data_IF_029249704804
#
_entry.id   IF_029249704804
#
_cell.length_a   1.000
_cell.length_b   1.000
_cell.length_c   1.000
_cell.angle_alpha   90.00
_cell.angle_beta   90.00
_cell.angle_gamma   90.00
#
_symmetry.space_group_name_H-M   'P 1'
#
loop_
_entity.id
_entity.type
_entity.pdbx_description
1 polymer ?
#
# COMPACT_ATOMS: atom_id res chain seq x y z
N UNK A 1 -37.67 11.78 -13.46
CA UNK A 1 -36.15 11.36 -14.56
C UNK A 1 -35.45 11.87 -13.49
N UNK A 2 -35.39 11.63 -12.20
CA UNK A 2 -33.78 11.97 -11.40
C UNK A 2 -32.59 12.27 -12.41
N UNK A 3 -32.40 13.24 -12.39
CA UNK A 3 -30.27 13.43 -12.97
C UNK A 3 -29.87 13.30 -11.82
N UNK A 4 -29.38 11.50 -12.01
CA UNK A 4 -28.15 11.12 -11.15
C UNK A 4 -27.28 12.02 -11.18
N UNK A 5 -27.25 12.97 -10.29
CA UNK A 5 -25.60 13.89 -10.14
C UNK A 5 -24.68 12.91 -10.26
N UNK A 6 -23.63 12.65 -11.25
CA UNK A 6 -22.86 11.92 -11.26
C UNK A 6 -21.15 11.79 -10.57
N UNK A 7 -21.74 11.58 -9.27
CA UNK A 7 -20.92 12.59 -8.35
C UNK A 7 -19.78 11.83 -8.60
N UNK A 8 -18.49 12.28 -8.47
CA UNK A 8 -17.20 11.92 -8.71
C UNK A 8 -16.31 11.12 -7.76
N UNK A 9 -15.92 10.03 -8.16
CA UNK A 9 -15.49 9.18 -7.32
C UNK A 9 -13.77 9.57 -6.72
N UNK A 10 -13.27 10.00 -7.43
CA UNK A 10 -12.36 11.54 -7.19
C UNK A 10 -12.62 12.94 -7.54
N UNK A 11 -12.62 13.61 -6.18
CA UNK A 11 -12.61 15.51 -6.88
C UNK A 11 -11.52 15.99 -6.80
N UNK A 12 -11.32 16.62 -8.64
CA UNK A 12 -9.73 17.04 -8.68
C UNK A 12 -10.10 18.32 -8.71
N UNK A 13 -9.39 19.51 -7.89
CA UNK A 13 -9.49 21.07 -7.73
C UNK A 13 -8.52 21.71 -7.34
N UNK A 14 -7.89 22.63 -8.33
CA UNK A 14 -7.63 23.85 -7.64
C UNK A 14 -7.97 24.79 -6.62
N UNK A 15 -7.16 25.04 -5.44
CA UNK A 15 -7.69 25.16 -4.22
C UNK A 15 -6.61 26.57 -4.04
N UNK A 16 -6.89 27.44 -4.02
CA UNK A 16 -5.85 28.72 -3.90
C UNK A 16 -4.63 28.10 -4.18
N UNK A 17 -3.04 28.35 -4.06
CA UNK A 17 -2.38 27.71 -4.67
C UNK A 17 -1.97 26.08 -4.65
N UNK A 18 -2.80 25.27 -4.36
CA UNK A 18 -2.86 23.80 -4.28
C UNK A 18 -3.89 22.95 -5.21
N UNK A 19 -3.29 21.87 -5.76
CA UNK A 19 -3.79 20.52 -6.58
C UNK A 19 -4.07 19.87 -5.52
N UNK A 20 -5.79 19.79 -4.92
CA UNK A 20 -6.00 18.67 -4.38
C UNK A 20 -7.22 17.53 -5.01
N UNK A 21 -6.51 16.35 -4.30
CA UNK A 21 -6.87 15.23 -4.77
C UNK A 21 -8.04 14.35 -3.58
N UNK A 22 -9.52 14.64 -3.71
CA UNK A 22 -10.17 14.32 -2.37
C UNK A 22 -10.77 12.82 -3.05
N UNK A 23 -10.37 11.55 -2.22
CA UNK A 23 -11.31 10.51 -2.76
C UNK A 23 -12.30 10.56 -2.10
N UNK A 24 -13.45 9.78 -2.99
CA UNK A 24 -14.92 10.44 -2.76
C UNK A 24 -15.96 9.02 -2.63
N UNK A 25 -15.60 8.04 -2.64
CA UNK A 25 -15.76 6.34 -2.00
C UNK A 25 -16.52 6.30 -1.17
N UNK A 26 -16.80 6.52 -0.12
CA UNK A 26 -16.73 6.13 1.34
C UNK A 26 -17.71 4.90 1.86
N UNK A 27 -18.40 4.70 1.00
CA UNK A 27 -19.33 3.35 1.25
C UNK A 27 -18.25 1.92 0.55
N UNK A 28 -17.06 2.36 0.41
CA UNK A 28 -15.78 1.28 -0.05
C UNK A 28 -14.43 1.66 0.67
N UNK A 29 -14.55 2.57 1.27
CA UNK A 29 -13.54 2.85 2.10
C UNK A 29 -12.07 4.01 1.32
N UNK A 30 -13.06 4.50 -0.05
CA UNK A 30 -12.12 5.03 -1.22
C UNK A 30 -11.26 4.35 -1.78
N UNK A 31 -11.42 2.97 -1.66
CA UNK A 31 -10.91 2.05 -2.57
C UNK A 31 -10.78 2.44 -3.89
N UNK A 32 -9.55 2.26 -4.79
CA UNK A 32 -9.16 2.81 -5.84
C UNK A 32 -9.85 2.15 -6.94
N UNK A 33 -10.92 2.72 -7.64
CA UNK A 33 -11.00 1.76 -9.27
C UNK A 33 -10.21 2.40 -10.45
N UNK A 34 -10.20 2.33 -10.97
CA UNK A 34 -9.48 2.41 -12.61
C UNK A 34 -9.75 3.41 -12.84
N UNK A 35 -11.00 4.34 -13.20
CA UNK A 35 -11.35 5.36 -13.16
C UNK A 35 -10.41 6.85 -12.26
N UNK A 36 -10.78 6.06 -11.13
CA UNK A 36 -10.03 7.16 -10.09
C UNK A 36 -8.29 7.62 -10.38
N UNK A 37 -7.52 6.11 -10.49
CA UNK A 37 -6.00 6.01 -10.78
C UNK A 37 -6.28 7.01 -12.00
N UNK A 38 -7.08 7.28 -12.86
CA UNK A 38 -6.92 7.79 -14.01
C UNK A 38 -7.18 9.55 -13.71
N UNK A 39 -8.01 9.38 -13.60
CA UNK A 39 -8.69 10.96 -12.93
C UNK A 39 -7.81 11.65 -11.88
N UNK A 40 -6.86 11.54 -10.96
CA UNK A 40 -5.79 11.25 -10.10
C UNK A 40 -4.53 11.72 -11.04
N UNK A 41 -3.95 10.70 -12.02
CA UNK A 41 -2.93 11.10 -12.49
C UNK A 41 -3.25 12.16 -14.17
N UNK A 42 -4.39 12.55 -14.43
CA UNK A 42 -4.64 13.40 -15.56
C UNK A 42 -4.55 14.40 -14.79
N UNK A 43 -4.99 14.74 -13.24
CA UNK A 43 -4.97 16.07 -12.52
C UNK A 43 -4.20 16.63 -12.39
N UNK A 44 -2.49 15.57 -12.14
CA UNK A 44 -1.19 15.39 -11.45
C UNK A 44 -0.63 16.22 -13.03
N UNK A 45 -0.87 15.28 -14.03
CA UNK A 45 -0.36 15.71 -15.27
C UNK A 45 -0.76 17.65 -16.57
N UNK A 46 -2.12 17.73 -15.89
CA UNK A 46 -2.04 19.08 -15.93
C UNK A 46 -1.60 20.01 -14.97
N UNK A 47 -1.42 19.34 -13.90
CA UNK A 47 -1.32 20.56 -12.23
C UNK A 47 0.35 20.36 -12.75
N UNK A 48 1.18 19.82 -13.51
CA UNK A 48 2.72 19.87 -13.25
C UNK A 48 3.26 20.88 -13.42
N UNK A 49 3.23 21.51 -14.41
CA UNK A 49 3.61 22.65 -15.34
C UNK A 49 2.66 24.00 -15.03
N UNK A 50 1.51 23.92 -14.58
CA UNK A 50 0.90 24.85 -13.87
C UNK A 50 1.84 25.93 -12.64
N UNK A 51 1.74 27.34 -13.29
CA UNK A 51 2.43 27.87 -12.32
C UNK A 51 1.44 28.08 -10.70
N UNK A 52 0.27 28.16 -10.73
CA UNK A 52 -0.81 28.66 -9.92
C UNK A 52 -0.97 27.10 -9.19
N UNK A 53 -0.25 26.09 -8.92
CA UNK A 53 -0.06 24.77 -8.22
C UNK A 53 1.12 24.68 -7.74
N UNK A 54 1.57 24.57 -6.55
CA UNK A 54 2.68 24.80 -5.79
C UNK A 54 3.22 23.59 -5.07
N UNK A 55 1.63 22.53 -4.72
CA UNK A 55 1.21 21.93 -3.59
C UNK A 55 0.44 21.03 -4.05
N UNK A 56 0.71 19.72 -3.98
CA UNK A 56 -0.55 18.50 -4.18
C UNK A 56 -1.02 17.84 -2.26
N UNK A 57 -2.37 18.10 -2.43
CA UNK A 57 -2.94 17.62 -1.54
C UNK A 57 -3.91 16.46 -1.81
N UNK A 58 -3.64 15.01 -1.10
CA UNK A 58 -4.15 14.26 -1.09
C UNK A 58 -5.02 13.69 0.48
N UNK A 59 -6.48 13.74 0.11
CA UNK A 59 -7.45 13.50 1.45
C UNK A 59 -8.68 12.72 0.74
N UNK A 60 -9.49 12.89 1.59
CA UNK A 60 -10.96 12.37 1.46
C UNK A 60 -12.11 12.85 2.11
N UNK A 61 -13.13 12.66 1.29
CA UNK A 61 -14.30 13.47 1.66
C UNK A 61 -15.09 12.95 3.50
N UNK A 62 -15.25 11.68 3.26
CA UNK A 62 -15.81 11.79 4.89
C UNK A 62 -16.00 10.11 5.05
N UNK A 63 -15.90 9.69 5.80
CA UNK A 63 -16.20 8.28 6.36
C UNK A 63 -14.61 7.97 7.21
N UNK A 64 -14.29 6.55 7.51
CA UNK A 64 -13.37 6.17 8.28
C UNK A 64 -11.64 5.53 7.39
N UNK A 65 -12.09 5.74 6.22
CA UNK A 65 -10.70 5.48 5.47
C UNK A 65 -10.32 6.69 4.59
N UNK A 66 -8.78 6.42 4.48
CA UNK A 66 -8.43 7.50 4.04
C UNK A 66 -8.54 6.82 2.09
N UNK A 67 -7.64 5.83 2.40
CA UNK A 67 -8.27 4.47 0.75
C UNK A 67 -7.94 3.28 1.22
N UNK A 68 -8.61 2.10 1.28
CA UNK A 68 -8.44 0.75 1.84
C UNK A 68 -8.02 -0.18 0.48
N UNK A 69 -7.25 0.68 -0.19
CA UNK A 69 -6.58 -0.20 -1.69
C UNK A 69 -7.08 -0.75 -2.81
N UNK A 70 -7.11 -1.05 -4.12
CA UNK A 70 -7.43 -1.24 -4.76
C UNK A 70 -8.37 -1.86 -4.85
N UNK A 71 -9.80 -1.66 -5.63
CA UNK A 71 -10.99 -2.46 -5.73
C UNK A 71 -10.98 -4.02 -6.05
N UNK A 72 -10.21 -4.88 -5.63
CA UNK A 72 -10.13 -6.40 -5.90
C UNK A 72 -11.12 -6.85 -6.29
N UNK A 73 -12.00 -7.23 -5.82
CA UNK A 73 -13.37 -7.30 -5.90
C UNK A 73 -13.76 -7.38 -7.68
N UNK A 74 -13.96 -6.10 -8.09
CA UNK A 74 -13.83 -5.72 -9.42
C UNK A 74 -12.90 -5.96 -10.09
N UNK A 75 -11.13 -6.11 -10.03
CA UNK A 75 -10.32 -6.78 -10.57
C UNK A 75 -10.51 -8.30 -10.48
N UNK A 76 -10.96 -9.12 -9.57
CA UNK A 76 -10.97 -10.43 -9.41
C UNK A 76 -12.26 -11.03 -10.41
N UNK A 77 -12.81 -10.38 -10.79
CA UNK A 77 -14.07 -10.41 -11.65
C UNK A 77 -13.25 -10.29 -13.18
N UNK A 78 -12.61 -9.09 -13.22
CA UNK A 78 -12.11 -9.11 -14.59
C UNK A 78 -11.31 -10.31 -14.93
N UNK A 79 -10.50 -10.59 -13.85
CA UNK A 79 -9.42 -11.71 -14.40
C UNK A 79 -10.38 -12.95 -14.92
N UNK A 80 -11.55 -13.40 -14.80
CA UNK A 80 -12.51 -14.28 -15.35
C UNK A 80 -13.09 -13.91 -16.70
N UNK A 81 -13.53 -12.70 -17.27
CA UNK A 81 -14.26 -12.09 -18.23
C UNK A 81 -12.82 -11.22 -18.93
N UNK A 82 -12.88 -10.62 -18.38
CA UNK A 82 -11.60 -9.26 -19.28
C UNK A 82 -9.95 -9.10 -18.38
N UNK A 83 -9.30 -10.19 -18.71
CA UNK A 83 -8.13 -10.17 -18.24
C UNK A 83 -7.42 -9.08 -18.76
N UNK A 84 -7.52 -8.63 -19.96
CA UNK A 84 -7.25 -7.17 -20.38
C UNK A 84 -7.61 -5.71 -19.05
N UNK A 85 -8.24 -5.78 -18.36
CA UNK A 85 -8.93 -4.65 -17.84
C UNK A 85 -8.41 -4.93 -16.61
N UNK A 86 -8.21 -6.47 -15.92
CA UNK A 86 -7.44 -6.58 -14.67
C UNK A 86 -5.74 -5.78 -15.11
N UNK A 87 -5.35 -6.45 -16.03
CA UNK A 87 -3.91 -5.96 -16.21
C UNK A 87 -3.92 -4.46 -16.18
N UNK A 88 -4.59 -3.81 -17.16
CA UNK A 88 -5.05 -2.08 -17.21
C UNK A 88 -5.34 -1.94 -16.23
N UNK A 89 -5.64 -2.19 -14.97
CA UNK A 89 -5.87 -1.64 -13.47
C UNK A 89 -4.37 -1.72 -13.28
N UNK A 90 -3.79 -2.40 -12.75
CA UNK A 90 -2.36 -2.41 -12.21
C UNK A 90 -1.26 -1.32 -13.16
N UNK A 91 -1.55 -1.43 -14.51
CA UNK A 91 -0.83 -0.74 -15.73
C UNK A 91 -0.89 0.78 -15.18
N UNK A 92 -2.30 1.30 -15.10
CA UNK A 92 -2.23 2.51 -14.77
C UNK A 92 -2.09 2.86 -13.61
N UNK A 93 -2.29 2.18 -12.42
CA UNK A 93 -2.04 2.01 -10.90
C UNK A 93 -0.52 2.60 -10.93
N UNK A 94 0.21 1.66 -11.24
CA UNK A 94 1.70 1.90 -11.17
C UNK A 94 2.50 3.38 -12.18
N UNK A 95 1.42 3.72 -13.04
CA UNK A 95 1.85 4.65 -13.38
C UNK A 95 1.62 5.73 -12.67
N UNK A 96 0.20 6.00 -11.96
CA UNK A 96 0.02 6.70 -10.75
C UNK A 96 0.80 7.44 -9.67
N UNK A 97 1.64 5.75 -9.32
CA UNK A 97 2.03 5.66 -8.39
C UNK A 97 3.84 5.91 -8.31
N UNK A 98 4.43 5.84 -9.88
CA UNK A 98 5.62 6.48 -10.26
C UNK A 98 5.14 7.74 -10.69
N UNK A 99 4.70 8.76 -11.26
CA UNK A 99 4.12 9.41 -11.17
C UNK A 99 4.08 11.01 -10.13
N UNK A 100 3.54 10.31 -8.86
CA UNK A 100 3.60 10.81 -7.78
C UNK A 100 4.79 11.06 -7.26
N UNK A 101 5.80 9.61 -7.44
CA UNK A 101 6.87 9.63 -6.64
C UNK A 101 7.90 10.02 -7.25
N UNK A 102 8.20 10.87 -8.80
CA UNK A 102 8.76 11.53 -9.57
C UNK A 102 8.08 12.69 -9.52
N UNK A 103 7.30 13.44 -8.68
CA UNK A 103 6.54 14.60 -9.12
C UNK A 103 7.21 15.85 -8.30
N UNK A 104 7.34 16.63 -9.64
CA UNK A 104 8.42 17.96 -8.78
C UNK A 104 7.86 18.23 -7.79
N UNK A 105 6.54 18.81 -7.58
CA UNK A 105 6.30 19.36 -6.65
C UNK A 105 5.41 18.65 -5.32
N UNK A 106 5.43 19.12 -4.15
CA UNK A 106 5.61 18.51 -2.64
C UNK A 106 4.38 18.41 -3.25
N UNK A 107 3.79 16.28 -2.19
CA UNK A 107 3.01 16.26 -2.18
C UNK A 107 2.48 16.16 -0.58
N UNK A 108 1.19 16.68 -0.02
CA UNK A 108 1.28 16.20 1.34
C UNK A 108 -0.18 14.79 1.45
N UNK A 109 -0.03 13.93 2.41
CA UNK A 109 -1.16 12.50 2.11
C UNK A 109 -1.62 12.71 3.59
N UNK A 110 -2.93 12.86 3.65
CA UNK A 110 -3.45 12.59 5.08
C UNK A 110 -4.25 11.71 5.20
N UNK A 111 -3.57 11.01 5.76
CA UNK A 111 -3.69 9.28 6.28
C UNK A 111 -4.24 9.33 7.27
N UNK A 112 -5.71 9.89 7.15
CA UNK A 112 -6.67 9.99 8.49
C UNK A 112 -7.65 8.73 8.11
N UNK A 113 -7.24 7.74 9.02
CA UNK A 113 -8.43 6.06 9.17
C UNK A 113 -7.39 4.83 8.16
N UNK A 114 -8.69 4.14 7.79
CA UNK A 114 -7.64 2.98 6.83
C UNK A 114 -7.26 3.48 6.13
N UNK A 115 -5.71 3.29 5.74
CA UNK A 115 -4.92 3.41 4.69
C UNK A 115 -4.39 2.04 4.15
N UNK A 116 -4.38 1.35 3.00
CA UNK A 116 -3.91 0.14 2.97
C UNK A 116 -3.84 -0.13 1.34
N UNK A 117 -3.24 -1.23 1.06
CA UNK A 117 -2.65 -1.33 -0.26
C UNK A 117 -2.09 -0.01 -1.32
N UNK A 118 -3.26 0.23 -2.54
CA UNK A 118 -2.92 1.12 -2.99
C UNK A 118 -3.19 2.72 -2.21
N UNK A 119 -4.05 2.51 -1.16
CA UNK A 119 -3.63 3.74 -0.17
C UNK A 119 -2.18 4.14 0.14
N UNK A 120 -1.92 3.05 0.42
CA UNK A 120 -0.07 3.26 0.82
C UNK A 120 0.61 3.55 -0.17
N UNK A 121 0.26 3.19 -1.60
CA UNK A 121 1.02 3.34 -2.55
C UNK A 121 0.78 5.01 -2.95
N UNK A 122 -0.40 5.77 -2.80
CA UNK A 122 -0.79 6.65 -2.94
C UNK A 122 -0.33 7.96 -1.95
N UNK A 123 -0.06 7.11 -0.95
CA UNK A 123 0.50 7.86 0.22
C UNK A 123 2.16 8.05 0.33
N UNK A 124 2.81 7.30 0.29
CA UNK A 124 4.02 7.01 0.56
C UNK A 124 5.09 7.82 -0.66
N UNK A 125 4.58 7.92 -1.82
CA UNK A 125 5.15 9.52 -2.38
C UNK A 125 5.07 10.87 -2.18
N UNK A 126 4.34 10.87 -0.96
CA UNK A 126 4.18 12.36 -0.67
C UNK A 126 5.27 12.71 0.23
N UNK A 127 5.73 14.02 -0.01
CA UNK A 127 7.12 14.79 0.99
C UNK A 127 6.34 14.34 2.69
N UNK A 128 5.04 14.56 2.67
CA UNK A 128 4.68 15.17 4.18
C UNK A 128 3.63 13.87 4.28
N UNK A 129 3.69 13.35 5.03
CA UNK A 129 3.12 12.02 5.45
C UNK A 129 2.26 12.16 7.04
N UNK A 130 1.10 12.36 6.68
CA UNK A 130 0.21 13.17 7.83
C UNK A 130 -0.38 11.77 8.14
N UNK A 131 -0.19 11.16 10.08
CA UNK A 131 -0.80 10.26 10.27
C UNK A 131 -1.83 10.85 11.36
N UNK A 132 -3.01 10.46 12.07
CA UNK A 132 -3.91 10.78 13.12
C UNK A 132 -3.90 9.74 14.15
N UNK A 133 -4.84 9.87 15.31
CA UNK A 133 -4.85 8.98 16.05
C UNK A 133 -6.26 7.97 15.79
N UNK A 134 -6.42 8.20 14.04
CA UNK A 134 -7.44 7.30 13.31
C UNK A 134 -6.77 6.29 12.65
N UNK A 135 -5.68 6.61 12.24
CA UNK A 135 -4.63 6.04 11.32
C UNK A 135 -4.72 4.39 11.59
N UNK A 136 -5.06 4.03 10.41
CA UNK A 136 -4.86 2.57 10.76
C UNK A 136 -4.05 1.87 9.08
N UNK A 137 -2.52 1.82 9.19
CA UNK A 137 -1.78 1.36 8.01
C UNK A 137 -1.57 -0.10 8.15
N UNK A 138 -1.82 -1.03 7.13
CA UNK A 138 -1.35 -2.18 7.01
C UNK A 138 -0.61 -2.36 5.35
N UNK A 139 -0.45 -3.17 4.95
CA UNK A 139 -0.36 -3.84 3.79
C UNK A 139 -0.78 -5.37 3.54
N UNK A 140 -1.82 -5.62 3.73
CA UNK A 140 -2.43 -7.07 4.31
C UNK A 140 -2.46 -8.31 2.99
N UNK A 141 -1.84 -7.93 1.19
CA UNK A 141 -2.45 -8.25 -0.15
C UNK A 141 -1.74 -10.06 0.19
N UNK A 142 -0.88 -11.00 1.22
CA UNK A 142 -0.71 -11.99 1.15
C UNK A 142 -1.74 -12.74 1.79
N UNK A 143 -2.98 -11.51 1.89
CA UNK A 143 -3.81 -12.47 2.42
C UNK A 143 -5.03 -12.88 1.74
N UNK A 144 -4.92 -12.11 0.75
CA UNK A 144 -5.48 -12.23 -1.02
C UNK A 144 -5.19 -12.92 -1.84
N UNK A 145 -3.62 -13.20 -1.74
CA UNK A 145 -2.54 -14.01 -2.64
C UNK A 145 -2.40 -13.15 -3.57
N UNK A 146 -1.57 -12.21 -3.31
CA UNK A 146 -0.55 -11.43 -3.91
C UNK A 146 0.10 -11.47 -2.96
N UNK A 147 1.11 -10.12 -3.49
CA UNK A 147 2.05 -9.46 -2.94
C UNK A 147 1.90 -8.03 -2.36
N UNK A 148 2.55 -7.43 -1.21
CA UNK A 148 2.53 -5.75 -1.15
C UNK A 148 3.64 -4.85 -2.15
N UNK A 149 2.39 -4.40 -2.91
CA UNK A 149 3.20 -3.80 -3.94
C UNK A 149 2.85 -2.51 -4.07
N UNK A 150 2.41 -1.25 -5.21
CA UNK A 150 2.48 -0.30 -5.29
C UNK A 150 3.82 0.64 -5.01
N UNK A 151 4.90 -0.14 -4.84
CA UNK A 151 6.44 0.20 -4.22
C UNK A 151 6.54 0.04 -3.37
N UNK A 152 5.56 -0.95 -2.55
CA UNK A 152 5.91 -1.15 -1.13
C UNK A 152 7.36 -2.10 -0.76
N UNK A 153 7.68 -3.24 -1.56
CA UNK A 153 9.13 -3.17 -1.88
C UNK A 153 10.05 -2.52 -1.55
N UNK A 154 10.26 -1.42 -2.29
CA UNK A 154 11.04 -0.46 -1.76
C UNK A 154 11.01 0.55 -0.34
N UNK A 155 9.75 0.75 -0.26
CA UNK A 155 9.69 1.64 1.23
C UNK A 155 9.47 0.79 2.53
N UNK A 156 9.62 -0.54 2.00
CA UNK A 156 9.23 -1.80 3.48
C UNK A 156 10.94 -2.12 3.68
N UNK A 157 11.93 -1.97 2.27
CA UNK A 157 12.92 -2.50 2.61
C UNK A 157 13.83 -1.55 2.95
N UNK A 158 13.20 -0.58 3.52
CA UNK A 158 14.06 0.54 4.00
C UNK A 158 13.88 0.60 5.52
N UNK A 159 12.96 0.02 6.24
CA UNK A 159 12.78 -0.34 7.63
C UNK A 159 13.76 -1.54 8.11
N UNK A 160 14.39 -0.64 9.61
CA UNK A 160 15.27 -1.04 10.60
C UNK A 160 15.04 -2.67 10.57
N UNK A 161 15.96 -3.73 10.93
CA UNK A 161 15.90 -4.86 10.81
C UNK A 161 15.20 -5.74 10.44
N UNK A 162 14.33 -6.29 10.76
CA UNK A 162 13.15 -7.27 9.78
C UNK A 162 12.18 -7.15 9.65
N UNK A 163 11.82 -5.97 10.06
CA UNK A 163 10.35 -5.08 9.91
C UNK A 163 9.71 -5.28 8.70
N UNK A 164 10.22 -5.65 7.75
CA UNK A 164 9.39 -5.42 6.29
C UNK A 164 9.08 -6.80 5.96
N UNK A 165 10.17 -8.03 6.82
CA UNK A 165 9.32 -9.45 6.45
C UNK A 165 8.58 -9.61 7.21
N UNK A 166 8.17 -8.71 8.28
CA UNK A 166 6.89 -8.99 9.56
C UNK A 166 5.98 -8.51 9.27
N UNK A 167 5.87 -7.32 9.00
CA UNK A 167 4.69 -6.16 8.13
C UNK A 167 4.05 -6.86 6.96
N UNK A 168 4.76 -7.06 5.65
CA UNK A 168 4.29 -7.56 4.69
C UNK A 168 4.09 -9.24 4.86
N UNK A 169 4.55 -10.14 5.62
CA UNK A 169 4.16 -11.83 5.99
C UNK A 169 2.41 -11.20 6.69
N UNK A 170 2.44 -10.42 7.52
CA UNK A 170 1.59 -10.54 8.54
C UNK A 170 0.56 -10.17 8.42
N UNK A 171 1.04 -8.90 7.93
CA UNK A 171 -0.09 -7.31 7.49
C UNK A 171 -0.41 -6.61 8.35
N UNK A 172 0.63 -7.09 9.44
CA UNK A 172 0.55 -5.65 10.78
C UNK A 172 -0.03 -4.67 10.25
N UNK A 173 -1.76 -4.42 11.32
CA UNK A 173 -1.82 -2.95 10.93
C UNK A 173 -0.77 -1.91 12.50
N UNK A 174 -0.30 -0.73 11.59
CA UNK A 174 -0.29 0.02 12.64
C UNK A 174 -0.81 1.40 12.74
N UNK A 175 -0.73 1.45 13.45
CA UNK A 175 -1.56 3.12 14.44
C UNK A 175 -0.64 3.82 13.53
N UNK A 176 -1.25 5.23 13.57
CA UNK A 176 -0.82 6.56 13.25
C UNK A 176 1.03 6.80 14.44
N UNK A 177 0.75 6.38 15.58
CA UNK A 177 2.17 6.76 16.60
C UNK A 177 3.33 5.79 15.61
N UNK A 178 2.77 4.43 15.82
CA UNK A 178 3.54 3.35 14.79
C UNK A 178 4.33 3.58 13.34
N UNK A 179 3.37 4.36 12.74
CA UNK A 179 3.88 4.64 11.17
C UNK A 179 4.93 6.00 11.54
N UNK A 180 4.67 6.98 13.00
CA UNK A 180 5.44 8.02 12.61
C UNK A 180 6.70 7.36 12.98
N UNK A 181 6.61 6.25 14.29
CA UNK A 181 7.74 5.70 14.97
C UNK A 181 8.60 5.41 13.56
N UNK A 182 8.23 4.67 12.95
CA UNK A 182 8.87 3.52 12.10
C UNK A 182 9.00 4.52 10.38
N UNK A 183 8.60 6.03 10.43
CA UNK A 183 9.07 6.88 9.60
C UNK A 183 7.98 6.25 8.12
N UNK A 184 7.07 5.76 8.23
CA UNK A 184 6.25 5.36 7.43
C UNK A 184 4.85 6.96 7.10
N UNK A 185 4.96 7.48 8.68
CA UNK A 185 4.46 8.95 8.50
C UNK A 185 5.73 10.32 8.93
N UNK A 186 5.25 11.22 8.49
CA UNK A 186 6.45 12.23 8.72
C UNK A 186 6.46 13.19 9.98
N UNK A 187 4.54 13.04 9.81
CA UNK A 187 3.75 14.24 10.98
C UNK A 187 2.76 13.30 11.81
N UNK A 188 2.33 13.63 12.98
CA UNK A 188 1.30 13.19 13.89
C UNK A 188 0.68 14.30 14.43
N UNK A 189 -0.86 14.52 13.68
CA UNK A 189 -1.56 15.74 13.97
C UNK A 189 -2.80 14.97 14.85
N UNK A 190 -3.45 15.73 15.48
CA UNK A 190 -5.18 15.20 15.97
C UNK A 190 -6.08 15.36 14.82
N UNK A 191 -6.49 14.71 14.70
CA UNK A 191 -7.74 14.86 13.35
C UNK A 191 -8.43 15.73 13.10
N UNK A 192 -9.11 16.35 14.88
CA UNK A 192 -9.55 17.67 14.32
C UNK A 192 -8.68 19.03 14.18
N UNK A 193 -7.69 18.85 13.80
CA UNK A 193 -6.95 19.84 13.39
C UNK A 193 -6.38 19.38 12.08
N UNK A 194 -6.46 18.60 11.65
CA UNK A 194 -6.72 18.42 9.54
C UNK A 194 -7.46 19.51 8.86
N UNK A 195 -8.24 19.85 9.02
CA UNK A 195 -9.07 21.14 8.05
C UNK A 195 -8.29 22.23 8.18
N UNK A 196 -7.65 23.11 9.67
CA UNK A 196 -7.20 24.03 9.90
C UNK A 196 -5.65 23.74 8.61
N UNK A 197 -5.20 22.61 9.34
CA UNK A 197 -3.56 22.21 8.49
C UNK A 197 -3.64 22.37 6.88
N UNK A 198 -4.91 21.83 6.30
CA UNK A 198 -5.25 21.94 4.70
C UNK A 198 -5.38 23.33 4.77
N UNK A 199 -6.39 24.36 5.40
CA UNK A 199 -6.71 25.73 4.76
C UNK A 199 -5.32 26.36 5.06
N UNK A 200 -4.22 26.64 6.09
CA UNK A 200 -3.18 26.84 5.95
C UNK A 200 -2.09 26.66 5.14
N UNK A 201 -2.52 24.92 5.13
CA UNK A 201 -1.35 25.09 3.81
C UNK A 201 -1.37 25.46 2.29
N UNK A 202 -2.76 24.92 2.21
CA UNK A 202 -3.48 25.79 1.04
C UNK A 202 -3.00 27.41 0.69
N UNK A 203 -2.89 28.18 1.64
CA UNK A 203 -3.03 29.58 1.57
C UNK A 203 -1.66 29.91 1.47
N UNK A 204 -0.62 28.85 2.02
CA UNK A 204 0.94 29.24 2.07
C UNK A 204 1.80 27.86 2.13
N UNK A 205 1.72 27.70 0.87
CA UNK A 205 2.08 26.40 0.68
C UNK A 205 3.90 26.16 0.89
N UNK A 206 4.60 27.06 0.68
CA UNK A 206 5.99 27.17 1.13
C UNK A 206 6.28 27.29 2.71
N UNK A 207 4.89 27.34 3.64
CA UNK A 207 4.88 27.19 5.04
C UNK A 207 4.41 25.77 5.17
N UNK A 208 4.17 24.74 4.45
CA UNK A 208 3.92 23.28 4.83
C UNK A 208 4.44 22.81 6.12
N UNK A 209 5.86 22.42 5.67
CA UNK A 209 6.52 22.51 7.37
C UNK A 209 6.12 22.95 8.20
N UNK A 210 6.27 23.81 8.48
CA UNK A 210 6.11 24.64 10.20
C UNK A 210 4.80 24.61 10.34
N UNK A 211 3.52 24.75 9.33
CA UNK A 211 2.51 24.41 9.68
C UNK A 211 2.13 23.20 10.40
N UNK A 212 2.43 21.51 9.65
CA UNK A 212 2.57 20.62 10.23
C UNK A 212 3.34 20.61 11.80
N UNK A 213 4.49 20.46 11.60
CA UNK A 213 5.17 21.07 12.94
C UNK A 213 4.71 22.04 13.69
N UNK A 214 4.08 22.79 13.79
CA UNK A 214 3.21 24.27 14.49
C UNK A 214 1.89 23.12 15.43
N UNK A 215 1.36 22.42 14.05
CA UNK A 215 -0.31 21.80 14.29
C UNK A 215 0.68 20.16 14.87
N UNK A 216 1.54 19.95 14.66
CA UNK A 216 1.73 18.42 15.68
C UNK A 216 1.99 18.07 17.22
N UNK A 217 1.21 16.94 17.74
CA UNK A 217 0.99 16.80 19.02
C UNK A 217 2.24 16.36 19.65
N UNK A 218 2.56 17.21 20.88
CA UNK A 218 3.94 17.21 21.91
C UNK A 218 4.05 15.92 22.24
N UNK A 219 3.16 15.25 22.40
CA UNK A 219 2.81 14.05 23.48
C UNK A 219 1.84 13.03 22.62
N UNK A 220 3.35 11.57 21.86
CA UNK A 220 2.50 10.76 20.39
C UNK A 220 2.45 9.77 21.69
N UNK A 221 1.42 8.94 21.12
CA UNK A 221 1.38 7.45 21.95
C UNK A 221 2.01 6.69 21.68
N UNK A 222 2.43 5.80 22.96
CA UNK A 222 3.74 4.53 22.34
C UNK A 222 3.37 3.87 21.33
N UNK A 223 4.70 3.53 20.86
CA UNK A 223 4.40 2.79 19.49
C UNK A 223 4.57 1.24 19.52
N UNK A 224 3.71 0.81 19.87
CA UNK A 224 3.59 -0.88 20.25
C UNK A 224 4.28 -2.08 19.53
N UNK A 225 4.82 -1.53 18.84
CA UNK A 225 5.40 -2.51 18.16
C UNK A 225 6.78 -2.50 18.36
N UNK A 226 7.26 -1.34 18.79
CA UNK A 226 8.67 -0.95 20.00
C UNK A 226 9.46 -1.92 20.32
N UNK A 227 7.90 -2.16 21.51
CA UNK A 227 8.33 -3.72 22.55
C UNK A 227 8.72 -4.86 21.33
N UNK A 228 8.32 -5.58 20.70
CA UNK A 228 8.52 -6.59 19.67
C UNK A 228 9.70 -6.34 18.93
N UNK A 229 10.39 -5.50 18.47
CA UNK A 229 10.92 -5.49 17.53
C UNK A 229 12.59 -6.90 17.86
N UNK A 230 13.17 -6.60 18.98
CA UNK A 230 13.99 -7.90 18.91
C UNK A 230 13.23 -9.38 18.60
N UNK A 231 12.06 -9.59 19.16
CA UNK A 231 11.33 -10.70 18.42
C UNK A 231 11.06 -10.60 16.92
N UNK A 232 10.99 -10.16 16.45
CA UNK A 232 10.50 -9.53 15.07
C UNK A 232 12.29 -9.75 14.51
N UNK A 233 13.23 -9.08 15.18
CA UNK A 233 14.96 -9.31 14.05
C UNK A 233 15.09 -10.78 14.63
N UNK A 234 14.80 -11.55 15.39
CA UNK A 234 15.01 -12.96 15.87
C UNK A 234 14.14 -13.62 14.90
N UNK A 235 13.27 -14.09 14.83
CA UNK A 235 12.45 -14.63 13.97
C UNK A 235 12.11 -14.55 12.83
N UNK A 236 12.57 -13.35 12.12
CA UNK A 236 12.14 -13.14 10.89
C UNK A 236 13.15 -12.80 10.43
N UNK A 237 14.79 -13.45 10.94
CA UNK A 237 15.71 -13.18 10.48
C UNK A 237 16.10 -14.10 8.97
N UNK A 238 15.46 -14.81 8.60
CA UNK A 238 15.32 -15.53 6.88
C UNK A 238 14.70 -15.20 6.42
N UNK A 239 14.75 -15.30 4.58
CA UNK A 239 14.47 -14.86 3.90
C UNK A 239 13.40 -16.05 3.13
N UNK A 240 13.47 -17.28 3.77
CA UNK A 240 12.98 -18.23 3.49
C UNK A 240 11.89 -18.49 4.51
N UNK A 241 10.35 -18.32 4.00
CA UNK A 241 9.51 -18.86 4.77
C UNK A 241 9.23 -20.04 5.56
N UNK A 242 9.92 -21.07 5.30
CA UNK A 242 9.88 -22.40 6.02
C UNK A 242 10.84 -22.26 7.29
N UNK A 243 12.06 -21.45 6.91
CA UNK A 243 12.54 -21.28 8.20
C UNK A 243 12.42 -20.40 9.37
N UNK A 244 11.33 -19.13 9.21
CA UNK A 244 10.66 -18.56 9.78
C UNK A 244 9.50 -19.16 10.78
N UNK A 245 8.53 -19.70 9.65
CA UNK A 245 7.79 -20.78 10.30
C UNK A 245 8.35 -21.55 11.72
N UNK A 246 9.75 -22.08 11.34
CA UNK A 246 10.59 -23.06 12.26
C UNK A 246 10.61 -22.34 13.39
N UNK A 247 11.06 -20.70 12.89
CA UNK A 247 11.94 -20.53 14.28
C UNK A 247 10.31 -19.58 15.47
N UNK A 248 9.35 -19.51 14.20
CA UNK A 248 7.98 -19.39 15.18
C UNK A 248 7.81 -20.16 15.95
N UNK A 249 7.64 -21.74 15.57
CA UNK A 249 7.41 -23.03 16.01
C UNK A 249 8.35 -23.10 17.25
N UNK A 250 8.85 -22.82 17.19
CA UNK A 250 9.97 -23.28 17.71
C UNK A 250 10.17 -22.67 19.08
N UNK A 251 9.65 -21.15 19.07
CA UNK A 251 9.16 -19.60 19.97
C UNK A 251 8.51 -20.34 20.92
N UNK A 252 6.96 -20.69 20.27
CA UNK A 252 6.06 -21.37 20.58
C UNK A 252 6.23 -22.17 21.58
N UNK A 253 6.88 -23.67 21.08
CA UNK A 253 6.85 -24.38 21.83
C UNK A 253 7.92 -24.14 23.22
N UNK A 254 8.48 -23.14 23.42
CA UNK A 254 9.42 -22.43 24.11
C UNK A 254 8.22 -21.97 25.48
N UNK A 255 6.99 -21.74 25.04
CA UNK A 255 6.04 -20.82 25.63
C UNK A 255 6.40 -19.50 24.95
N UNK A 256 6.63 -18.91 24.24
CA UNK A 256 6.26 -17.25 23.59
C UNK A 256 5.04 -17.30 22.51
N UNK A 257 4.10 -16.83 23.66
CA UNK A 257 2.54 -16.84 22.95
C UNK A 257 2.25 -16.09 21.85
N UNK A 258 3.31 -14.81 21.72
CA UNK A 258 3.79 -13.96 20.77
C UNK A 258 3.84 -14.72 19.04
N UNK A 259 5.12 -15.45 18.91
CA UNK A 259 6.00 -16.58 18.73
C UNK A 259 4.23 -17.36 17.55
N UNK A 260 3.71 -17.66 19.00
CA UNK A 260 2.64 -18.74 18.03
C UNK A 260 0.85 -17.74 17.31
N UNK A 261 0.93 -16.62 17.89
CA UNK A 261 0.07 -15.91 17.14
C UNK A 261 0.42 -15.69 15.92
N UNK A 262 1.97 -15.42 15.82
CA UNK A 262 2.44 -14.88 14.71
C UNK A 262 2.57 -16.27 13.34
N UNK A 263 3.08 -17.40 13.78
CA UNK A 263 2.95 -18.58 13.06
C UNK A 263 1.36 -18.65 12.59
N UNK A 264 0.70 -18.61 13.41
CA UNK A 264 -0.57 -18.88 12.91
C UNK A 264 -1.48 -17.99 11.88
N UNK A 265 -1.06 -16.81 11.95
CA UNK A 265 -1.22 -15.58 11.06
C UNK A 265 -0.68 -15.62 9.57
N UNK A 266 1.01 -16.08 10.27
CA UNK A 266 1.27 -16.01 8.44
C UNK A 266 0.88 -17.72 8.01
N UNK A 267 0.60 -18.55 8.84
CA UNK A 267 -0.16 -19.53 8.22
C UNK A 267 -1.72 -19.80 7.29
N UNK A 268 -2.36 -18.44 7.64
CA UNK A 268 -3.36 -18.16 7.23
C UNK A 268 -3.06 -17.18 5.83
N UNK A 269 -2.31 -17.35 5.67
CA UNK A 269 -2.05 -16.61 4.10
C UNK A 269 -1.46 -17.56 3.13
N UNK A 270 -1.64 -17.19 1.81
CA UNK A 270 -1.15 -17.60 0.75
C UNK A 270 0.14 -17.77 0.64
N UNK A 271 0.66 -19.45 0.60
CA UNK A 271 2.37 -19.57 0.67
C UNK A 271 2.84 -19.24 -0.29
N UNK A 272 1.81 -19.14 -1.75
CA UNK A 272 2.73 -18.52 -2.80
C UNK A 272 3.43 -16.78 -2.48
N UNK A 273 2.52 -16.17 -2.08
CA UNK A 273 2.10 -14.70 -2.41
C UNK A 273 3.51 -14.59 -0.88
N UNK A 274 3.27 -15.17 0.08
CA UNK A 274 4.67 -14.98 1.37
C UNK A 274 5.87 -15.20 0.36
N UNK A 275 6.30 -16.11 -0.20
CA UNK A 275 7.41 -16.83 -0.61
C UNK A 275 7.95 -15.72 -1.62
N UNK A 276 6.92 -15.03 -3.01
CA UNK A 276 7.09 -13.82 -3.56
C UNK A 276 7.00 -12.72 -3.39
N UNK A 277 6.49 -12.45 -2.17
CA UNK A 277 7.37 -11.23 -0.87
C UNK A 277 8.47 -11.27 -0.06
N UNK A 278 8.77 -12.41 -0.01
CA UNK A 278 10.40 -12.51 0.91
C UNK A 278 11.41 -12.23 -0.53
N UNK A 279 11.25 -12.57 -1.38
CA UNK A 279 12.03 -12.56 -2.81
C UNK A 279 11.92 -10.88 -3.24
N UNK A 280 10.66 -10.30 -3.03
CA UNK A 280 10.69 -9.00 -3.83
C UNK A 280 11.49 -8.56 -2.65
N UNK A 281 11.15 -8.64 -1.37
CA UNK A 281 12.24 -7.67 -0.37
C UNK A 281 13.49 -7.68 -0.30
N UNK A 282 14.20 -8.89 -0.89
CA UNK A 282 15.53 -9.32 -1.53
C UNK A 282 15.67 -8.40 -2.26
N UNK A 283 15.06 -8.16 -3.94
CA UNK A 283 15.05 -7.97 -4.67
C UNK A 283 15.22 -5.97 -4.60
N UNK A 284 14.61 -5.60 -4.02
CA UNK A 284 13.73 -4.29 -3.96
C UNK A 284 15.24 -3.27 -3.78
N UNK A 285 15.75 -3.84 -2.58
CA UNK A 285 17.26 -3.08 -2.37
C UNK A 285 18.23 -2.59 -3.46
N UNK A 286 18.15 -3.76 -4.65
CA UNK A 286 19.01 -3.75 -6.07
C UNK A 286 18.33 -2.79 -6.95
N UNK A 287 16.90 -2.69 -6.89
CA UNK A 287 16.49 -1.35 -7.97
C UNK A 287 17.05 -0.49 -7.58
N UNK A 288 17.82 0.02 -8.81
CA UNK A 288 18.16 1.86 -8.44
C UNK A 288 16.99 3.19 -8.49
N UNK A 289 16.52 2.62 -9.78
CA UNK A 289 15.27 3.80 -10.22
C UNK A 289 14.03 2.92 -9.34
N UNK A 290 13.25 3.79 -9.43
CA UNK A 290 12.12 3.88 -8.77
C UNK A 290 11.18 3.06 -10.18
N UNK A 291 11.45 3.34 -11.29
CA UNK A 291 10.45 2.73 -12.45
C UNK A 291 10.99 1.08 -12.77
N UNK A 292 12.11 0.86 -12.33
CA UNK A 292 12.74 -0.56 -12.07
C UNK A 292 11.93 -1.27 -11.20
N UNK A 293 11.81 -0.64 -10.01
CA UNK A 293 10.87 -1.33 -8.95
C UNK A 293 9.68 -1.59 -10.19
N UNK A 294 8.98 -0.72 -10.37
CA UNK A 294 7.31 -0.73 -10.89
C UNK A 294 7.51 -1.91 -12.02
N UNK A 295 8.34 -1.60 -12.85
CA UNK A 295 8.54 -2.76 -14.13
C UNK A 295 8.84 -4.20 -12.85
N UNK A 296 9.10 -4.46 -12.14
CA UNK A 296 9.32 -5.89 -11.38
C UNK A 296 8.15 -5.89 -11.17
N UNK A 297 7.48 -5.09 -9.89
CA UNK A 297 6.42 -5.24 -9.57
C UNK A 297 5.24 -5.53 -10.43
N UNK A 298 5.08 -4.92 -11.54
CA UNK A 298 4.20 -5.42 -12.87
C UNK A 298 4.36 -6.50 -13.38
N UNK A 299 5.43 -6.80 -13.81
CA UNK A 299 5.98 -8.48 -14.00
C UNK A 299 5.49 -9.60 -13.35
N UNK A 300 5.17 -9.39 -11.52
CA UNK A 300 5.17 -10.18 -10.65
C UNK A 300 3.56 -10.04 -10.80
N UNK A 301 2.69 -9.06 -10.94
CA UNK A 301 1.67 -9.42 -10.66
C UNK A 301 1.15 -9.35 -11.58
N UNK A 302 1.08 -9.05 -13.08
CA UNK A 302 0.38 -9.99 -13.96
C UNK A 302 0.37 -11.38 -14.08
N UNK A 303 1.25 -11.60 -13.49
CA UNK A 303 1.44 -13.52 -13.32
C UNK A 303 0.63 -13.68 -12.13
N UNK A 304 0.56 -12.92 -11.28
CA UNK A 304 -0.01 -13.29 -9.72
C UNK A 304 -1.57 -13.75 -9.59
N UNK A 305 -1.84 -12.76 -10.39
CA UNK A 305 -3.12 -12.29 -10.72
C UNK A 305 -4.01 -13.42 -11.30
N UNK A 306 -3.30 -14.07 -12.08
CA UNK A 306 -3.66 -15.66 -12.50
C UNK A 306 -3.45 -16.86 -11.16
N UNK A 307 -2.70 -16.86 -10.70
CA UNK A 307 -2.61 -17.54 -9.85
C UNK A 307 -3.92 -18.09 -8.97
N UNK A 308 -4.13 -19.46 -8.90
CA UNK A 308 -5.62 -19.60 -8.10
C UNK A 308 -5.64 -19.22 -6.89
N UNK A 309 -4.74 -18.57 -6.19
CA UNK A 309 -4.43 -17.93 -4.89
C UNK A 309 -5.09 -16.81 -4.56
N UNK A 310 -4.64 -15.81 -5.61
CA UNK A 310 -5.71 -14.52 -5.95
C UNK A 310 -7.39 -14.46 -5.54
N UNK A 311 -8.04 -15.55 -6.87
CA UNK A 311 -9.40 -15.19 -6.79
C UNK A 311 -9.76 -16.10 -5.61
N UNK A 312 -9.24 -16.91 -4.90
CA UNK A 312 -9.43 -17.96 -3.70
C UNK A 312 -9.46 -16.92 -2.46
N UNK A 313 -9.14 -16.06 -2.09
CA UNK A 313 -8.36 -15.20 -1.22
C UNK A 313 -9.39 -13.87 -1.44
N UNK A 314 -9.65 -13.03 -2.48
CA UNK A 314 -10.55 -12.33 -2.95
C UNK A 314 -12.51 -12.95 -2.32
N UNK A 315 -12.04 -14.45 -2.85
CA UNK A 315 -13.88 -15.01 -2.58
C UNK A 315 -13.90 -15.23 -1.12
N UNK A 316 -13.05 -15.81 -0.16
CA UNK A 316 -12.69 -15.99 1.73
C UNK A 316 -13.29 -14.93 1.92
N UNK A 317 -12.24 -13.41 1.67
CA UNK A 317 -12.31 -12.22 2.20
C UNK A 317 -13.91 -11.53 2.18
N UNK A 318 -13.79 -10.93 1.03
CA UNK A 318 -14.49 -9.86 0.36
C UNK A 318 -15.77 -10.50 -0.18
N UNK A 319 -15.83 -11.29 -0.91
CA UNK A 319 -17.19 -12.00 -1.13
C UNK A 319 -17.80 -12.77 -0.37
N UNK A 320 -17.25 -13.82 -0.35
CA UNK A 320 -18.49 -14.72 0.79
C UNK A 320 -18.06 -14.54 2.01
N UNK A 321 -16.82 -14.18 2.77
CA UNK A 321 -16.45 -13.48 4.17
C UNK A 321 -16.42 -14.88 5.16
N UNK A 322 -16.39 -15.88 4.71
CA UNK A 322 -15.94 -17.29 5.29
C UNK A 322 -14.48 -17.10 6.14
N UNK A 323 -13.57 -16.25 5.54
CA UNK A 323 -12.45 -16.19 6.18
C UNK A 323 -11.63 -17.20 6.37
N UNK A 324 -12.22 -18.68 5.05
CA UNK A 324 -11.73 -19.79 5.28
C UNK A 324 -10.97 -20.07 3.61
N UNK A 325 -10.18 -19.19 3.54
CA UNK A 325 -9.23 -20.01 1.97
C UNK A 325 -8.38 -21.09 1.88
N UNK A 326 -8.63 -21.50 0.77
CA UNK A 326 -7.94 -23.02 0.35
C UNK A 326 -6.77 -22.84 -0.71
N UNK A 327 -5.69 -22.34 -0.20
CA UNK A 327 -4.80 -22.13 -0.99
C UNK A 327 -4.24 -23.41 -1.78
N UNK A 328 -3.72 -23.16 -2.89
CA UNK A 328 -3.08 -24.10 -3.52
C UNK A 328 -1.52 -23.69 -4.10
N UNK A 329 -0.34 -24.65 -3.92
CA UNK A 329 -0.61 -25.28 -2.39
C UNK A 329 -0.67 -24.69 -1.31
N UNK A 330 -1.50 -25.35 -0.04
CA UNK A 330 -1.33 -25.38 1.24
C UNK A 330 -0.03 -25.87 2.35
N UNK A 331 0.80 -25.98 1.73
CA UNK A 331 2.35 -26.30 2.30
C UNK A 331 3.14 -25.62 1.76
N UNK A 332 4.13 -24.79 1.95
CA UNK A 332 5.14 -23.72 1.31
C UNK A 332 6.74 -24.54 1.07
N UNK A 333 6.39 -25.65 1.58
CA UNK A 333 7.77 -26.67 1.34
C UNK A 333 7.38 -27.20 -0.29
N UNK A 334 6.25 -27.38 -0.60
CA UNK A 334 6.29 -28.09 -1.84
C UNK A 334 6.43 -27.32 -3.18
N UNK A 335 6.71 -25.59 -2.77
CA UNK A 335 6.68 -24.33 -3.38
C UNK A 335 7.91 -24.26 -3.85
N UNK A 336 9.36 -24.83 -4.59
CA UNK A 336 10.77 -24.57 -4.88
C UNK A 336 11.01 -23.25 -5.69
N UNK A 337 11.82 -22.98 -5.54
CA UNK A 337 12.66 -21.69 -6.16
C UNK A 337 11.99 -20.92 -7.46
N UNK A 338 12.10 -22.33 -8.04
CA UNK A 338 11.73 -22.20 -9.71
C UNK A 338 10.71 -22.03 -10.03
N UNK A 339 10.00 -22.05 -8.67
CA UNK A 339 8.10 -21.70 -9.05
C UNK A 339 8.28 -20.27 -8.40
N UNK A 340 8.81 -19.51 -7.69
CA UNK A 340 8.86 -18.32 -7.09
C UNK A 340 9.55 -17.08 -7.85
N UNK A 341 10.92 -17.87 -8.91
CA UNK A 341 11.67 -16.73 -10.10
C UNK A 341 11.08 -16.40 -11.31
N UNK A 342 10.34 -17.92 -11.35
CA UNK A 342 9.04 -17.69 -12.61
C UNK A 342 8.31 -16.49 -13.14
N UNK A 343 7.65 -15.86 -11.37
CA UNK A 343 7.01 -14.60 -11.47
C UNK A 343 7.95 -13.00 -11.66
N UNK A 344 9.30 -13.28 -11.15
CA UNK A 344 10.42 -12.44 -11.63
C UNK A 344 11.08 -12.33 -13.05
N UNK A 345 11.03 -13.57 -13.46
CA UNK A 345 10.87 -13.70 -14.99
C UNK A 345 10.71 -12.06 -16.00
N UNK A 346 11.66 -11.67 -16.74
CA UNK A 346 11.55 -10.63 -17.77
C UNK A 346 9.95 -10.42 -18.47
N UNK A 347 8.87 -9.75 -18.72
CA UNK A 347 7.90 -9.81 -19.27
C UNK A 347 8.85 -9.51 -21.19
N UNK A 348 7.86 -9.90 -22.17
CA UNK A 348 7.81 -9.63 -23.83
C UNK A 348 8.12 -7.59 -23.63
N UNK A 349 8.91 -7.41 -24.72
CA UNK A 349 9.47 -5.70 -24.87
C UNK A 349 7.91 -5.20 -24.44
N UNK A 350 7.02 -5.34 -25.45
CA UNK A 350 5.83 -5.03 -25.63
C UNK A 350 4.86 -5.29 -24.75
N UNK A 351 4.79 -6.07 -23.49
CA UNK A 351 4.14 -6.18 -22.76
C UNK A 351 4.70 -5.86 -21.28
N UNK A 352 5.32 -4.84 -21.24
CA UNK A 352 6.22 -4.65 -20.10
C UNK A 352 5.87 -3.37 -19.66
N UNK A 353 5.59 -2.73 -18.77
CA UNK A 353 5.06 -1.84 -17.75
C UNK A 353 6.25 -0.61 -18.71
N UNK A 354 5.37 0.78 -18.58
CA UNK A 354 5.91 2.16 -19.01
C UNK A 354 5.49 2.96 -18.47
N UNK A 355 6.48 4.13 -17.77
CA UNK A 355 5.77 5.33 -17.10
C UNK A 355 5.29 6.35 -17.90
N UNK A 356 4.22 7.27 -17.72
CA UNK A 356 3.85 8.75 -18.39
C UNK A 356 5.41 8.87 -19.39
N UNK A 357 5.31 9.27 -20.57
CA UNK A 357 6.50 9.86 -21.47
C UNK A 357 6.24 11.37 -21.14
N UNK A 358 7.31 11.98 -20.78
CA UNK A 358 6.89 13.71 -20.78
C UNK A 358 8.08 14.60 -20.99
#
# INVERSE_FOLDING_TARGET
MDAATNVKDVITVKQGLAGRLRLNRPRALHSLNRQMVRDMANALIEWRDDPDVRIILIDHTEGRGFCAGGDVVGISQDVDGHEAAARAFFFDEYRLNHLEYTYAKPGVAFMDGITMGGGVGIACPCRYRVATERTILAMPETTIGIFPDVGAGRYLSRLRGRLAQFLALTGARLDGAECLRLRLATHYLPSDRLEEAKERIIAQPFRTQAVLDELSEEFIPEARIMGNLAKIDRYFESDRLEDILDGLDAGAADGDDWARAEAATIRAKSPMACKVTLKLLVESPYQLHFVDEMRMEFGIMVRLIHHPDFKEGVRALLIDKDNQPQWRPTNPQVIGDRDVEAFFAPLPVEEQWRPFDF
#
